data_IF_489594603749
#
_entry.id   IF_489594603749
#
_cell.length_a   1.000
_cell.length_b   1.000
_cell.length_c   1.000
_cell.angle_alpha   90.00
_cell.angle_beta   90.00
_cell.angle_gamma   90.00
#
_symmetry.space_group_name_H-M   'P 1'
#
loop_
_entity.id
_entity.type
_entity.pdbx_description
1 polymer ?
#
# COMPACT_ATOMS: atom_id res chain seq x y z
N UNK A 1 -29.17 27.99 -46.01
CA UNK A 1 -28.29 29.41 -45.30
C UNK A 1 -27.80 28.99 -44.08
N UNK A 2 -26.12 29.24 -44.21
CA UNK A 2 -25.74 29.13 -42.77
C UNK A 2 -25.57 29.41 -41.97
N UNK A 3 -25.61 29.04 -40.92
CA UNK A 3 -24.82 30.44 -39.20
C UNK A 3 -24.23 29.40 -38.74
N UNK A 4 -22.81 29.29 -38.93
CA UNK A 4 -22.11 28.66 -37.41
C UNK A 4 -21.76 30.45 -36.19
N UNK A 5 -21.91 30.02 -34.88
CA UNK A 5 -20.84 31.03 -34.06
C UNK A 5 -20.30 29.87 -32.92
N UNK A 6 -19.43 30.25 -32.34
CA UNK A 6 -18.74 29.38 -31.69
C UNK A 6 -18.81 30.63 -30.16
N UNK A 7 -18.84 29.03 -28.83
CA UNK A 7 -19.55 29.99 -27.87
C UNK A 7 -18.28 29.18 -27.17
N UNK A 8 -17.19 30.13 -26.40
CA UNK A 8 -16.39 29.99 -26.08
C UNK A 8 -16.41 30.34 -24.24
N UNK A 9 -16.22 29.02 -23.66
CA UNK A 9 -16.48 28.89 -22.40
C UNK A 9 -15.16 28.77 -21.55
N UNK A 10 -15.49 30.05 -20.50
CA UNK A 10 -14.75 30.34 -19.86
C UNK A 10 -14.61 29.96 -18.35
N UNK A 11 -13.76 28.81 -18.34
CA UNK A 11 -13.67 28.13 -17.13
C UNK A 11 -12.91 29.55 -15.66
N UNK A 12 -14.32 29.53 -14.94
CA UNK A 12 -14.25 29.91 -13.61
C UNK A 12 -14.55 29.35 -12.58
N UNK A 13 -13.36 28.06 -12.25
CA UNK A 13 -13.82 27.26 -11.15
C UNK A 13 -13.06 27.98 -9.65
N UNK A 14 -14.08 29.14 -8.86
CA UNK A 14 -13.88 29.45 -7.58
C UNK A 14 -14.44 28.31 -6.58
N UNK A 15 -13.35 27.20 -6.48
CA UNK A 15 -14.21 26.38 -4.96
C UNK A 15 -13.74 27.17 -3.72
N UNK A 16 -14.97 28.22 -3.23
CA UNK A 16 -14.96 28.41 -1.90
C UNK A 16 -15.92 27.16 -1.25
N UNK A 17 -16.11 26.48 -0.94
CA UNK A 17 -17.13 25.67 -0.75
C UNK A 17 -17.18 25.24 1.27
N UNK A 18 -17.40 26.08 2.03
CA UNK A 18 -17.51 25.47 3.39
C UNK A 18 -18.39 24.75 4.15
N UNK A 19 -17.58 24.09 5.14
CA UNK A 19 -17.89 23.03 6.03
C UNK A 19 -19.59 23.28 6.67
N UNK A 20 -20.65 22.35 6.03
CA UNK A 20 -21.68 21.87 6.40
C UNK A 20 -22.13 20.75 5.80
N UNK A 21 -22.11 19.39 6.53
CA UNK A 21 -22.63 18.36 6.05
C UNK A 21 -22.09 16.96 6.77
N UNK A 22 -22.82 16.57 7.92
CA UNK A 22 -22.80 15.05 8.58
C UNK A 22 -23.33 14.34 7.37
N UNK A 23 -23.05 13.29 7.63
CA UNK A 23 -24.54 11.54 7.14
C UNK A 23 -23.21 11.04 6.11
N UNK A 24 -22.80 9.79 6.23
CA UNK A 24 -23.36 9.09 7.12
C UNK A 24 -21.83 7.93 7.39
N UNK A 25 -22.72 7.41 9.02
CA UNK A 25 -21.68 6.40 9.65
C UNK A 25 -22.28 5.01 8.75
N UNK A 26 -21.52 4.43 7.52
CA UNK A 26 -21.75 3.03 7.22
C UNK A 26 -20.78 2.08 8.34
N UNK A 27 -21.37 1.43 9.31
CA UNK A 27 -20.92 0.70 10.06
C UNK A 27 -20.66 -0.70 8.97
N UNK A 28 -19.63 -0.61 8.39
CA UNK A 28 -18.97 -1.88 7.63
C UNK A 28 -18.43 -2.28 9.11
N UNK A 29 -19.11 -3.41 9.77
CA UNK A 29 -18.26 -4.46 10.66
C UNK A 29 -17.40 -4.43 9.55
N UNK A 30 -16.05 -4.10 10.01
CA UNK A 30 -14.81 -4.58 9.88
C UNK A 30 -14.75 -6.38 10.91
N UNK A 31 -15.28 -7.47 10.22
CA UNK A 31 -15.21 -8.94 10.68
C UNK A 31 -13.58 -8.67 10.90
N UNK A 32 -12.87 -8.74 12.33
CA UNK A 32 -12.06 -9.12 12.29
C UNK A 32 -12.02 -10.31 11.94
N UNK A 33 -10.28 -10.67 11.18
CA UNK A 33 -10.21 -11.70 10.20
C UNK A 33 -10.07 -12.74 11.37
N UNK A 34 -11.25 -13.87 11.04
CA UNK A 34 -11.23 -14.86 12.05
C UNK A 34 -9.53 -15.18 11.63
N UNK A 35 -9.14 -16.36 13.09
CA UNK A 35 -7.76 -16.36 13.00
C UNK A 35 -7.64 -18.26 12.68
N UNK A 36 -7.69 -18.04 11.48
CA UNK A 36 -7.56 -20.00 10.68
C UNK A 36 -6.67 -20.10 9.73
N UNK A 37 -5.83 -18.83 8.73
CA UNK A 37 -4.49 -19.53 7.68
C UNK A 37 -3.86 -18.24 7.88
N UNK A 38 -2.93 -18.16 8.68
CA UNK A 38 -1.44 -17.21 8.72
C UNK A 38 -1.43 -16.68 7.50
N UNK A 39 -1.45 -15.70 7.11
CA UNK A 39 -1.58 -14.66 6.00
C UNK A 39 -0.06 -15.23 5.25
N UNK A 40 0.04 -15.36 3.99
CA UNK A 40 1.13 -15.77 3.69
C UNK A 40 1.92 -14.48 3.15
N UNK A 41 1.53 -13.12 3.69
CA UNK A 41 2.27 -11.78 3.62
C UNK A 41 3.20 -11.63 4.50
N UNK A 42 2.71 -12.55 5.95
CA UNK A 42 3.44 -12.16 7.31
C UNK A 42 4.96 -13.01 6.93
N UNK A 43 5.61 -12.08 7.56
CA UNK A 43 6.94 -11.94 7.82
C UNK A 43 8.10 -11.69 6.98
N UNK A 44 9.25 -11.43 6.59
CA UNK A 44 10.31 -10.51 6.51
C UNK A 44 10.68 -11.18 4.58
N UNK A 45 10.55 -10.33 3.96
CA UNK A 45 10.72 -9.47 2.73
C UNK A 45 12.01 -8.54 2.33
N UNK A 46 12.95 -8.74 1.53
CA UNK A 46 14.12 -8.63 1.00
C UNK A 46 14.14 -7.85 0.11
N UNK A 47 14.48 -6.09 -0.52
CA UNK A 47 14.28 -5.65 -1.70
C UNK A 47 15.35 -5.18 -1.89
N UNK A 48 15.44 -4.10 -2.89
CA UNK A 48 16.51 -3.26 -3.19
C UNK A 48 15.48 -2.04 -3.57
N UNK A 49 15.17 -1.36 -2.95
CA UNK A 49 14.53 0.22 -3.42
C UNK A 49 15.38 1.32 -3.86
N UNK A 50 14.64 1.87 -4.70
CA UNK A 50 15.54 2.83 -5.85
C UNK A 50 16.40 3.89 -4.79
N UNK A 51 17.45 4.45 -4.82
CA UNK A 51 18.24 5.11 -4.30
C UNK A 51 18.68 5.08 -2.92
N UNK A 52 18.61 3.16 -2.44
CA UNK A 52 19.30 2.84 -1.10
C UNK A 52 20.09 1.66 -1.62
N UNK A 53 21.55 2.03 -1.27
CA UNK A 53 22.81 1.09 -1.64
C UNK A 53 22.74 -0.39 -1.07
N UNK A 54 21.99 -0.29 0.18
CA UNK A 54 21.65 -1.35 0.93
C UNK A 54 20.50 -2.24 0.51
N UNK A 55 20.34 -3.44 1.11
CA UNK A 55 19.10 -4.39 0.76
C UNK A 55 18.61 -3.97 1.74
N UNK A 56 17.07 -3.63 1.93
CA UNK A 56 16.05 -3.12 2.85
C UNK A 56 15.04 -4.30 2.95
N UNK A 57 14.35 -4.20 4.71
CA UNK A 57 13.79 -5.56 5.09
C UNK A 57 12.65 -5.02 4.88
N UNK A 58 11.59 -5.56 4.59
CA UNK A 58 10.58 -5.05 4.46
C UNK A 58 9.72 -5.91 5.76
N UNK A 59 9.01 -5.80 7.20
CA UNK A 59 8.71 -6.95 8.19
C UNK A 59 7.16 -6.72 8.02
N UNK A 60 6.18 -7.80 7.61
CA UNK A 60 4.57 -7.78 7.98
C UNK A 60 4.46 -8.51 9.06
N UNK A 61 4.17 -8.34 9.98
CA UNK A 61 3.63 -8.38 11.32
C UNK A 61 2.56 -9.65 11.65
N UNK A 62 2.05 -10.36 12.60
CA UNK A 62 0.77 -11.36 12.32
C UNK A 62 -0.48 -10.44 12.90
N UNK A 63 -0.02 -9.08 13.25
CA UNK A 63 -0.83 -8.00 13.42
C UNK A 63 -1.28 -6.90 12.34
N UNK A 64 -0.37 -7.48 11.27
CA UNK A 64 -0.96 -6.54 9.80
C UNK A 64 0.11 -5.00 10.07
N UNK A 65 0.70 -5.13 10.99
CA UNK A 65 1.54 -3.49 11.24
C UNK A 65 2.93 -4.16 10.17
N UNK A 66 3.79 -2.88 10.17
CA UNK A 66 4.22 -3.17 8.87
C UNK A 66 5.44 -2.44 9.21
N UNK A 67 6.71 -2.43 8.85
CA UNK A 67 8.32 -2.15 9.59
C UNK A 67 9.20 -2.43 8.36
N UNK A 68 9.57 -1.42 7.86
CA UNK A 68 10.79 -1.40 6.94
C UNK A 68 12.26 -0.80 7.44
N UNK A 69 13.21 -1.54 7.82
CA UNK A 69 14.32 -1.84 8.47
C UNK A 69 14.37 -1.55 9.86
N UNK A 70 13.07 -2.37 10.02
CA UNK A 70 12.94 -2.09 11.76
C UNK A 70 11.86 -0.99 12.17
N UNK A 71 12.01 -0.03 11.27
CA UNK A 71 10.93 1.10 11.57
C UNK A 71 9.44 1.05 11.23
N UNK A 72 8.55 0.85 12.01
CA UNK A 72 7.60 1.12 11.85
C UNK A 72 6.92 2.58 10.57
N UNK A 73 5.87 1.59 9.89
CA UNK A 73 5.36 2.27 8.54
C UNK A 73 4.03 2.68 9.63
N UNK A 74 3.42 3.87 9.92
CA UNK A 74 2.66 4.11 9.91
C UNK A 74 0.99 4.33 9.41
N UNK A 75 -0.17 3.66 9.77
CA UNK A 75 -0.73 3.78 8.67
C UNK A 75 -2.05 2.64 9.15
N UNK A 76 -2.95 2.01 7.84
CA UNK A 76 -4.18 0.52 7.99
C UNK A 76 -4.27 -0.02 7.03
N UNK A 77 -4.59 -1.29 7.28
CA UNK A 77 -4.85 -1.93 6.53
C UNK A 77 -6.01 -1.43 5.60
N UNK A 78 -6.05 -1.33 4.45
CA UNK A 78 -7.59 -1.37 3.33
C UNK A 78 -8.54 -2.25 3.50
N UNK A 79 -7.27 -3.12 2.77
CA UNK A 79 -7.79 -4.70 1.86
C UNK A 79 -7.06 -5.86 2.02
N UNK A 80 -7.16 -6.98 2.08
CA UNK A 80 -6.52 -8.08 2.28
C UNK A 80 -7.54 -8.93 1.62
N UNK A 81 -6.70 -9.77 0.20
CA UNK A 81 -6.98 -11.11 0.06
C UNK A 81 -6.03 -12.25 0.17
N UNK A 82 -5.69 -13.52 -0.45
CA UNK A 82 -5.31 -14.41 -0.42
C UNK A 82 -3.81 -14.23 -1.18
N UNK A 83 -3.51 -12.76 -1.87
CA UNK A 83 -3.17 -12.72 -3.10
C UNK A 83 -2.63 -11.63 -3.38
N UNK A 84 -3.11 -10.31 -2.52
CA UNK A 84 -3.12 -8.87 -2.68
C UNK A 84 -3.47 -8.78 -1.30
N UNK A 85 -2.17 -7.55 -0.94
CA UNK A 85 -2.85 -6.37 0.11
C UNK A 85 -2.88 -5.27 -0.11
N UNK A 86 -3.50 -4.41 0.33
CA UNK A 86 -3.70 -2.89 0.21
C UNK A 86 -3.72 -2.19 1.64
N UNK A 87 -2.42 -1.62 1.78
CA UNK A 87 -2.05 -0.51 3.18
C UNK A 87 -1.83 0.87 2.75
N UNK A 88 -2.60 1.09 3.58
CA UNK A 88 -2.36 2.89 3.40
C UNK A 88 -1.79 3.59 4.47
N UNK A 89 -0.48 4.33 4.23
CA UNK A 89 0.10 5.34 5.10
C UNK A 89 -0.39 5.88 5.57
N UNK A 90 0.34 7.28 6.64
CA UNK A 90 0.11 8.01 7.61
C UNK A 90 -0.44 9.45 6.30
N UNK A 91 0.34 9.16 5.33
CA UNK A 91 0.12 10.51 4.27
C UNK A 91 -1.27 10.11 3.32
N UNK A 92 -1.54 8.79 3.75
CA UNK A 92 -2.55 8.62 2.74
C UNK A 92 -2.30 7.75 1.39
N UNK A 93 -0.75 7.80 0.98
CA UNK A 93 -0.20 6.82 -0.08
C UNK A 93 -0.74 5.61 0.08
N UNK A 94 -0.79 4.29 -1.28
CA UNK A 94 -1.08 3.48 -0.92
C UNK A 94 -0.07 2.50 -1.27
N UNK A 95 0.37 1.36 -0.43
CA UNK A 95 1.59 0.40 -0.88
C UNK A 95 0.17 -1.10 -0.89
N UNK A 96 0.48 -1.00 -2.01
CA UNK A 96 -0.06 -2.51 -2.63
C UNK A 96 0.86 -3.42 -3.18
N UNK A 97 0.48 -4.48 -2.28
CA UNK A 97 1.71 -6.16 -2.10
C UNK A 97 0.64 -6.88 -3.49
N UNK A 98 1.43 -7.75 -4.08
CA UNK A 98 1.06 -8.40 -4.56
C UNK A 98 1.66 -9.42 -4.31
N UNK A 99 1.57 -10.97 -3.67
CA UNK A 99 2.37 -12.46 -4.49
C UNK A 99 1.97 -12.70 -5.35
N UNK A 100 3.41 -13.01 -6.06
CA UNK A 100 3.57 -13.63 -7.63
C UNK A 100 3.68 -14.99 -7.48
N UNK A 101 4.57 -15.85 -5.97
CA UNK A 101 4.71 -16.56 -5.97
C UNK A 101 5.02 -16.70 -4.16
N UNK A 102 4.71 -18.13 -3.53
CA UNK A 102 5.09 -18.25 -1.82
C UNK A 102 6.29 -17.40 -1.28
N UNK A 103 7.07 -17.25 -2.22
CA UNK A 103 8.65 -16.52 -1.63
C UNK A 103 8.76 -15.51 -2.52
N UNK A 104 8.03 -14.40 -3.76
CA UNK A 104 8.28 -13.56 -4.29
C UNK A 104 7.10 -12.60 -4.00
N UNK A 105 6.80 -11.44 -3.82
CA UNK A 105 6.36 -10.08 -3.58
C UNK A 105 6.43 -8.95 -4.31
N UNK A 106 5.51 -8.54 -5.48
CA UNK A 106 5.61 -7.48 -5.62
C UNK A 106 5.25 -6.53 -4.92
N UNK A 107 5.61 -5.43 -4.23
CA UNK A 107 5.10 -4.32 -4.03
C UNK A 107 4.79 -2.69 -4.59
N UNK A 108 3.99 -2.11 -5.09
CA UNK A 108 4.02 -0.82 -5.68
C UNK A 108 3.31 0.36 -4.67
N UNK A 109 4.29 1.01 -4.94
CA UNK A 109 4.35 2.26 -4.27
C UNK A 109 3.90 3.52 -4.73
N UNK A 110 3.02 4.00 -4.44
CA UNK A 110 1.82 4.71 -5.22
C UNK A 110 2.88 6.17 -5.18
N UNK A 111 2.82 6.83 -3.67
CA UNK A 111 4.06 8.06 -3.52
C UNK A 111 4.96 8.06 -5.10
N UNK A 112 5.90 6.68 -4.93
CA UNK A 112 6.72 7.13 -6.21
C UNK A 112 6.12 6.55 -7.45
N UNK A 113 5.09 6.14 -7.52
CA UNK A 113 4.37 5.81 -8.86
C UNK A 113 5.77 4.22 -9.45
N UNK A 114 6.47 3.67 -8.36
CA UNK A 114 7.00 2.41 -8.74
C UNK A 114 7.03 0.99 -7.91
N UNK A 115 7.54 -0.26 -8.66
CA UNK A 115 7.31 -1.71 -8.25
C UNK A 115 8.78 -1.71 -7.71
N UNK A 116 8.16 -2.80 -6.38
CA UNK A 116 9.84 -3.62 -6.15
C UNK A 116 9.33 -4.68 -6.07
N UNK A 117 10.48 -5.49 -6.50
CA UNK A 117 10.56 -6.68 -6.49
C UNK A 117 11.06 -7.29 -4.89
N UNK A 118 10.35 -7.98 -3.90
CA UNK A 118 10.91 -8.31 -3.05
C UNK A 118 10.78 -10.05 -2.97
N UNK A 119 12.16 -10.52 -2.48
CA UNK A 119 12.12 -11.45 -1.63
C UNK A 119 11.71 -12.29 -0.62
N UNK A 120 11.74 -13.70 0.16
CA UNK A 120 10.58 -14.13 1.35
C UNK A 120 12.86 -14.21 1.83
N UNK A 121 12.91 -13.66 2.83
CA UNK A 121 13.86 -14.04 3.96
C UNK A 121 14.21 -15.27 4.58
N UNK A 122 14.80 -16.49 4.42
CA UNK A 122 14.43 -17.41 5.09
C UNK A 122 15.76 -17.36 5.85
N UNK A 123 15.14 -18.02 7.36
CA UNK A 123 16.39 -18.04 7.94
C UNK A 123 17.59 -19.13 8.15
N UNK A 124 18.40 -19.25 6.80
CA UNK A 124 19.26 -20.46 6.81
C UNK A 124 20.28 -19.12 6.19
N UNK A 125 19.94 -17.23 6.16
CA UNK A 125 20.96 -16.74 4.95
C UNK A 125 21.48 -15.37 6.41
N UNK A 126 21.27 -15.92 7.66
CA UNK A 126 21.76 -14.82 8.72
C UNK A 126 23.27 -15.61 9.19
N UNK A 127 23.48 -16.55 8.93
CA UNK A 127 24.84 -16.90 9.11
C UNK A 127 26.18 -17.38 8.71
N UNK A 128 26.54 -16.51 7.58
CA UNK A 128 27.53 -16.39 6.82
C UNK A 128 28.07 -15.58 6.41
N UNK A 129 27.88 -14.32 7.59
CA UNK A 129 28.73 -13.31 7.20
C UNK A 129 29.20 -12.90 8.90
N UNK A 130 30.35 -13.84 9.31
CA UNK A 130 31.15 -13.47 10.35
C UNK A 130 32.66 -13.58 10.36
#
# INVERSE_FOLDING_TARGET
>A
MAKKKHLQVILGLSMLAGITGSFFLKNQKVQAPTLSTKSKFIGSWKGHFINQSTETILEISPKMEFFLNNLPIEGHLLKQSSSKLIFEDHYGYQLIFTLTSNDTLELYDDAEEKIYALQRVVANQIENES
#
